data_IF_317814781240
#
_entry.id   IF_317814781240
#
_cell.length_a   1.000
_cell.length_b   1.000
_cell.length_c   1.000
_cell.angle_alpha   90.00
_cell.angle_beta   90.00
_cell.angle_gamma   90.00
#
_symmetry.space_group_name_H-M   'P 1'
#
loop_
_entity.id
_entity.type
_entity.pdbx_description
1 polymer ?
#
# COMPACT_ATOMS: atom_id res chain seq x y z
N UNK A 1 3.56 11.26 -10.45
CA UNK A 1 5.10 10.61 -9.01
C UNK A 1 4.29 9.17 -9.27
N UNK A 2 5.08 7.97 -8.79
CA UNK A 2 4.82 7.03 -8.52
C UNK A 2 5.06 5.93 -7.41
N UNK A 3 4.40 5.44 -6.64
CA UNK A 3 5.04 4.61 -5.40
C UNK A 3 4.76 3.53 -5.76
N UNK A 4 5.38 2.03 -5.09
CA UNK A 4 5.11 1.17 -4.46
C UNK A 4 5.71 0.31 -3.34
N UNK A 5 5.02 -0.12 -2.89
CA UNK A 5 5.29 -0.90 -1.61
C UNK A 5 5.25 -2.50 -1.72
N UNK A 6 5.69 -3.13 -0.91
CA UNK A 6 5.77 -4.40 -0.48
C UNK A 6 6.44 -5.37 0.07
N UNK A 7 5.61 -6.16 0.78
CA UNK A 7 5.80 -7.01 1.78
C UNK A 7 5.45 -8.29 2.00
N UNK A 8 6.14 -9.69 2.41
CA UNK A 8 5.72 -10.62 3.16
C UNK A 8 5.65 -11.20 4.52
N UNK A 9 5.54 -11.54 4.94
CA UNK A 9 5.59 -12.27 6.41
C UNK A 9 4.12 -12.56 7.49
N UNK A 10 4.09 -12.50 8.75
CA UNK A 10 3.26 -12.44 9.77
C UNK A 10 2.62 -11.16 9.37
N UNK A 11 1.09 -10.67 9.60
CA UNK A 11 0.35 -10.02 9.32
C UNK A 11 0.78 -8.78 10.18
N UNK A 12 1.39 -8.75 11.75
CA UNK A 12 2.05 -7.22 12.31
C UNK A 12 3.26 -6.68 11.68
N UNK A 13 4.40 -8.24 11.47
CA UNK A 13 5.44 -7.34 10.97
C UNK A 13 4.96 -6.58 9.34
N UNK A 14 4.25 -7.67 9.03
CA UNK A 14 4.20 -6.67 7.31
C UNK A 14 3.85 -5.59 7.76
N UNK A 15 2.74 -5.13 8.10
CA UNK A 15 2.18 -4.09 8.50
C UNK A 15 2.76 -2.71 9.25
N UNK A 16 3.90 -3.55 10.10
CA UNK A 16 5.28 -2.18 10.45
C UNK A 16 5.98 -1.79 9.53
N UNK A 17 6.38 -3.05 8.79
CA UNK A 17 7.41 -2.71 7.66
C UNK A 17 6.90 -2.15 6.10
N UNK A 18 5.35 -2.10 6.01
CA UNK A 18 5.31 -1.15 5.09
C UNK A 18 4.34 0.42 6.03
N UNK A 19 4.40 0.44 6.97
CA UNK A 19 4.17 1.59 7.43
C UNK A 19 5.42 2.44 7.47
N UNK A 20 6.42 1.53 7.85
CA UNK A 20 7.74 2.59 7.49
C UNK A 20 8.22 2.21 6.01
N UNK A 21 7.63 1.60 5.17
CA UNK A 21 7.71 1.99 3.64
C UNK A 21 7.07 3.50 2.98
N UNK A 22 5.63 3.46 3.61
CA UNK A 22 4.78 4.52 3.33
C UNK A 22 5.45 6.03 3.88
N UNK A 23 6.10 5.64 5.22
CA UNK A 23 6.12 6.99 6.31
C UNK A 23 7.63 7.73 5.26
N UNK A 24 8.61 6.64 4.31
CA UNK A 24 9.48 7.11 3.50
C UNK A 24 9.30 7.72 1.95
N UNK A 25 8.12 7.44 1.62
CA UNK A 25 7.44 7.78 0.41
C UNK A 25 7.00 9.04 0.51
N UNK A 26 7.35 10.22 0.27
CA UNK A 26 6.86 11.42 0.22
C UNK A 26 6.08 11.74 -1.37
N UNK A 27 5.12 12.53 -0.98
CA UNK A 27 3.97 12.56 -2.62
C UNK A 27 3.73 14.19 -2.12
N UNK A 28 2.93 14.81 -3.77
CA UNK A 28 2.76 15.78 -3.39
C UNK A 28 0.91 15.84 -3.31
N UNK A 29 0.48 16.74 -2.66
CA UNK A 29 -0.96 16.76 -3.10
C UNK A 29 -1.92 16.71 -3.92
N UNK A 30 -2.63 15.90 -4.30
CA UNK A 30 -3.47 14.96 -2.86
C UNK A 30 -2.75 13.72 -2.88
N UNK A 31 -2.01 13.22 -3.67
CA UNK A 31 -1.25 11.82 -3.53
C UNK A 31 -1.44 11.18 -2.44
N UNK A 32 -0.54 12.14 -1.91
CA UNK A 32 -0.31 11.64 -0.06
C UNK A 32 -1.43 11.62 0.61
N UNK A 33 -2.40 12.47 0.29
CA UNK A 33 -3.24 12.00 1.34
C UNK A 33 -3.99 10.62 0.86
N UNK A 34 -4.48 10.38 -0.08
CA UNK A 34 -4.37 9.11 -1.33
C UNK A 34 -3.63 8.20 -0.26
N UNK A 35 -2.57 7.91 -0.77
CA UNK A 35 -1.12 7.04 -0.26
C UNK A 35 -1.60 6.72 1.48
N UNK A 36 -1.93 8.08 2.25
CA UNK A 36 -2.07 7.87 3.46
C UNK A 36 -3.44 6.87 3.81
N UNK A 37 -4.54 6.95 3.12
CA UNK A 37 -5.71 6.47 3.30
C UNK A 37 -5.46 4.65 2.72
N UNK A 38 -4.62 4.79 1.97
CA UNK A 38 -4.13 3.16 1.53
C UNK A 38 -3.66 2.66 2.90
N UNK A 39 -2.27 3.54 3.02
CA UNK A 39 -1.83 2.64 4.18
C UNK A 39 -2.23 2.41 5.36
N UNK A 40 -3.47 2.90 5.82
CA UNK A 40 -4.19 3.31 6.43
C UNK A 40 -5.53 1.84 6.58
N UNK A 41 -6.13 1.45 4.88
CA UNK A 41 -6.79 0.78 4.75
C UNK A 41 -6.24 -0.68 4.79
N UNK A 42 -4.82 -0.84 4.49
CA UNK A 42 -4.07 -2.23 4.52
C UNK A 42 -3.72 -2.41 5.38
N UNK A 43 -3.69 -1.52 7.09
CA UNK A 43 -3.38 -2.00 8.42
C UNK A 43 -4.63 -2.52 8.94
N UNK A 44 -6.16 -1.80 8.73
CA UNK A 44 -7.21 -2.42 8.87
C UNK A 44 -7.51 -3.93 8.50
N UNK A 45 -6.71 -4.26 6.88
CA UNK A 45 -7.23 -5.66 6.07
C UNK A 45 -5.70 -6.36 6.99
N UNK A 46 -4.78 -6.11 7.29
CA UNK A 46 -3.60 -6.69 7.94
C UNK A 46 -4.44 -7.53 9.55
N UNK A 47 -5.33 -6.18 9.98
CA UNK A 47 -5.41 -7.11 11.45
C UNK A 47 -6.79 -7.71 11.18
N UNK A 48 -7.38 -8.27 10.28
CA UNK A 48 -8.75 -8.90 10.14
C UNK A 48 -7.92 -10.78 9.61
N UNK A 49 -6.42 -10.35 9.76
CA UNK A 49 -6.15 -11.60 9.25
C UNK A 49 -5.87 -12.20 10.86
N UNK A 50 -5.80 -13.80 10.42
CA UNK A 50 -5.47 -14.70 11.62
C UNK A 50 -3.91 -14.59 11.78
N UNK A 51 -3.26 -14.39 13.25
CA UNK A 51 -1.63 -14.17 13.06
C UNK A 51 -0.95 -15.51 12.83
N UNK A 52 -1.35 -16.26 12.89
CA UNK A 52 -0.69 -17.32 12.45
C UNK A 52 -0.65 -18.07 10.75
N UNK A 53 -0.92 -17.16 10.21
CA UNK A 53 -1.17 -16.97 8.43
C UNK A 53 0.36 -15.84 8.05
N UNK A 54 1.25 -16.62 6.75
CA UNK A 54 1.57 -15.71 6.48
C UNK A 54 0.82 -14.61 5.29
N UNK A 55 1.21 -13.67 5.37
CA UNK A 55 0.24 -12.59 4.03
C UNK A 55 1.44 -11.92 3.44
N UNK A 56 1.28 -11.69 1.68
CA UNK A 56 1.74 -10.85 0.66
C UNK A 56 0.86 -9.62 0.79
N UNK A 57 1.75 -8.60 0.89
CA UNK A 57 0.67 -7.41 0.58
C UNK A 57 2.09 -6.86 -0.36
N UNK A 58 1.41 -6.21 -2.01
CA UNK A 58 1.48 -5.27 -2.96
C UNK A 58 0.35 -4.14 -3.08
N UNK A 59 1.05 -2.92 -2.94
CA UNK A 59 0.70 -2.01 -3.24
C UNK A 59 0.97 -1.06 -4.00
N UNK A 60 0.58 -0.10 -5.00
CA UNK A 60 1.12 1.10 -5.80
C UNK A 60 0.21 1.16 -6.13
N UNK A 61 0.39 3.11 -6.42
CA UNK A 61 -0.42 4.09 -6.58
C UNK A 61 0.49 4.74 -7.79
N UNK A 62 0.43 6.12 -8.31
CA UNK A 62 0.47 6.84 -9.48
C UNK A 62 -0.30 7.87 -10.01
N UNK A 63 0.10 9.39 -9.77
CA UNK A 63 -0.78 10.41 -10.07
C UNK A 63 0.24 10.74 -11.54
N UNK A 64 -1.35 10.85 -12.17
CA UNK A 64 -0.76 11.80 -13.62
C UNK A 64 -1.27 13.04 -13.64
N UNK A 65 -0.90 13.72 -14.59
CA UNK A 65 -1.49 15.13 -15.11
C UNK A 65 -1.73 15.02 -16.91
N UNK A 66 -2.82 15.15 -16.94
CA UNK A 66 -3.12 15.40 -18.66
C UNK A 66 -3.03 16.45 -19.11
N UNK A 67 -1.54 16.55 -20.28
CA UNK A 67 -1.16 17.74 -20.57
C UNK A 67 -2.44 18.59 -21.54
N UNK A 68 -3.30 17.78 -21.89
CA UNK A 68 -4.50 18.26 -22.44
C UNK A 68 -5.75 19.26 -21.58
N UNK A 69 -5.17 18.98 -20.13
CA UNK A 69 -6.13 19.17 -19.76
C UNK A 69 -5.82 19.22 -18.28
N UNK A 70 -5.27 20.92 -18.46
CA UNK A 70 -4.49 21.54 -16.82
C UNK A 70 -5.00 21.46 -15.70
N UNK A 71 -5.04 21.00 -14.71
CA UNK A 71 -5.97 21.23 -13.80
C UNK A 71 -6.55 19.70 -13.26
N UNK A 72 -6.34 18.93 -14.29
CA UNK A 72 -7.03 17.74 -13.55
C UNK A 72 -6.01 16.39 -13.42
N UNK A 73 -5.75 15.79 -12.62
CA UNK A 73 -5.13 15.28 -11.54
C UNK A 73 -5.92 13.18 -11.67
N UNK A 74 -5.13 12.35 -12.53
CA UNK A 74 -5.74 11.46 -12.40
C UNK A 74 -4.85 10.30 -11.57
N UNK A 75 -5.19 9.39 -10.49
CA UNK A 75 -4.96 8.46 -9.57
C UNK A 75 -5.32 7.51 -9.96
N UNK A 76 -4.33 6.30 -10.20
CA UNK A 76 -4.48 4.76 -10.41
C UNK A 76 -3.59 4.39 -8.67
N UNK A 77 -4.72 3.38 -8.58
CA UNK A 77 -4.35 2.76 -7.64
C UNK A 77 -4.78 0.88 -7.54
N UNK A 78 -3.72 0.15 -7.11
CA UNK A 78 -3.97 -1.22 -6.88
C UNK A 78 -3.48 -1.47 -5.47
N UNK A 79 -3.83 -2.41 -5.06
CA UNK A 79 -3.79 -3.10 -3.67
C UNK A 79 -3.76 -4.67 -3.75
N UNK A 80 -2.87 -5.70 -3.65
CA UNK A 80 -3.08 -6.63 -3.66
C UNK A 80 -2.61 -7.52 -1.69
N UNK A 81 -3.30 -8.02 -1.24
CA UNK A 81 -3.54 -8.96 -0.22
C UNK A 81 -3.85 -10.33 -0.13
N UNK A 82 -2.54 -11.13 -0.53
CA UNK A 82 -2.97 -12.58 -0.32
C UNK A 82 -2.77 -13.16 0.74
N UNK A 83 -3.17 -13.90 1.79
CA UNK A 83 -2.93 -15.14 2.41
C UNK A 83 -1.97 -16.22 1.71
N UNK A 84 -0.60 -16.52 2.48
CA UNK A 84 0.19 -17.64 1.97
C UNK A 84 -0.45 -18.85 3.19
N UNK A 85 -0.76 -19.83 2.66
CA UNK A 85 -0.97 -20.84 3.38
C UNK A 85 0.38 -21.98 2.87
N UNK A 86 0.48 -22.30 4.02
CA UNK A 86 1.94 -23.19 4.16
C UNK A 86 3.10 -22.75 4.21
N UNK A 87 3.20 -21.56 4.34
CA UNK A 87 4.14 -20.54 4.68
C UNK A 87 5.31 -21.34 5.82
N UNK A 88 6.23 -21.83 5.55
CA UNK A 88 7.16 -21.97 7.00
C UNK A 88 8.21 -21.19 6.55
N UNK A 89 8.55 -20.46 7.75
CA UNK A 89 9.05 -19.40 8.48
C UNK A 89 10.70 -19.72 8.76
#
# INVERSE_FOLDING_TARGET
MSWSVAAIGKPSAVAEKLAAQFANIKCSEPEETIKSNVASAIAVALNAFPPSSAVRVEAHGSQSTDLGKPGIATNSLSVKIEPIYGFVE
#
